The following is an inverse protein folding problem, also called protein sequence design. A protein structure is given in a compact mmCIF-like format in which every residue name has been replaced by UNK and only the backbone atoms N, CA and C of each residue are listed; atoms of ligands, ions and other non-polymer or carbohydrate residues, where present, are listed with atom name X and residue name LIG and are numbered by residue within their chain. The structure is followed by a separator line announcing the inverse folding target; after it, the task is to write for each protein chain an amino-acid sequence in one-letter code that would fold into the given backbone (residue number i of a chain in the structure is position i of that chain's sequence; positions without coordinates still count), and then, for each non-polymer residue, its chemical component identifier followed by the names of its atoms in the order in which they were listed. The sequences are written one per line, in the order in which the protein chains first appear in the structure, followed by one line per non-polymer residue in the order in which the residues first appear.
data_IF_917926821123
#
_entry.id   IF_917926821123
#
_cell.length_a   1.000
_cell.length_b   1.000
_cell.length_c   1.000
_cell.angle_alpha   90.00
_cell.angle_beta   90.00
_cell.angle_gamma   90.00
#
_symmetry.space_group_name_H-M   'P 1'
#
loop_
_entity.id
_entity.type
_entity.pdbx_description
1 polymer ?
#
# COMPACT_ATOMS: atom_id res chain seq x y z
N UNK A 1 8.89 -9.60 25.11
CA UNK A 1 7.53 -9.99 24.87
C UNK A 1 6.98 -9.34 25.87
N UNK A 2 5.16 -9.49 25.52
CA UNK A 2 4.38 -8.94 26.58
C UNK A 2 3.98 -9.66 27.88
N UNK A 3 4.67 -11.44 27.60
CA UNK A 3 4.54 -12.06 28.39
C UNK A 3 6.07 -11.72 29.54
N UNK A 4 6.88 -11.30 28.97
CA UNK A 4 8.13 -10.70 29.86
C UNK A 4 7.99 -9.53 30.77
N UNK A 5 7.49 -8.57 30.04
CA UNK A 5 6.64 -7.41 30.19
C UNK A 5 5.79 -7.15 31.99
N UNK A 6 4.91 -8.22 31.60
CA UNK A 6 4.34 -8.94 32.74
C UNK A 6 4.75 -10.00 33.77
N UNK A 7 5.44 -10.33 33.57
CA UNK A 7 6.41 -11.31 34.41
C UNK A 7 5.45 -12.64 34.54
N UNK A 8 4.85 -12.80 33.23
CA UNK A 8 4.30 -14.56 32.90
C UNK A 8 4.24 -15.38 32.16
N UNK A 9 3.68 -16.60 32.18
CA UNK A 9 4.46 -18.20 31.55
C UNK A 9 3.89 -17.23 29.68
N UNK A 10 4.68 -17.81 28.94
CA UNK A 10 4.22 -17.89 27.48
C UNK A 10 2.45 -18.26 27.19
N UNK A 11 2.58 -19.42 27.82
CA UNK A 11 1.14 -20.14 27.47
C UNK A 11 0.30 -18.86 27.96
N UNK A 12 0.08 -18.55 29.38
CA UNK A 12 -0.98 -17.05 29.51
C UNK A 12 -0.71 -16.22 28.77
N UNK A 13 0.37 -15.78 27.96
CA UNK A 13 0.38 -14.66 27.18
C UNK A 13 -1.06 -15.28 25.81
N UNK A 14 -0.41 -16.59 25.67
CA UNK A 14 -1.08 -17.19 24.59
C UNK A 14 -2.87 -17.53 24.82
N UNK A 15 -3.23 -17.86 25.70
CA UNK A 15 -4.34 -18.06 26.07
C UNK A 15 -5.16 -16.65 26.62
N UNK A 16 -4.61 -15.69 26.78
CA UNK A 16 -5.57 -13.97 27.49
C UNK A 16 -5.32 -13.69 26.28
N UNK A 17 -4.46 -13.87 25.35
CA UNK A 17 -4.38 -13.12 23.92
C UNK A 17 -6.10 -13.72 22.84
N UNK A 18 -5.87 -15.09 23.04
CA UNK A 18 -7.15 -16.15 22.45
C UNK A 18 -8.15 -15.91 23.34
N UNK A 19 -8.46 -15.48 24.32
CA UNK A 19 -10.01 -14.99 25.12
C UNK A 19 -9.91 -13.54 24.43
N UNK A 20 -9.17 -12.65 24.29
CA UNK A 20 -9.32 -10.99 24.33
C UNK A 20 -9.47 -11.07 22.34
N UNK A 21 -9.12 -12.13 21.98
CA UNK A 21 -9.70 -12.30 20.45
C UNK A 21 -8.65 -11.57 19.37
N UNK A 22 -7.52 -11.44 20.17
CA UNK A 22 -6.46 -10.55 19.31
C UNK A 22 -5.29 -11.80 18.73
N UNK A 23 -5.24 -11.27 17.55
CA UNK A 23 -4.63 -11.98 16.33
C UNK A 23 -3.19 -11.49 16.10
N UNK A 24 -2.16 -12.48 16.09
CA UNK A 24 -0.87 -11.71 16.28
C UNK A 24 -1.09 -10.94 14.66
N UNK A 25 -0.62 -9.93 14.65
CA UNK A 25 -0.63 -8.97 13.51
C UNK A 25 1.09 -9.21 12.95
N UNK A 26 1.12 -9.75 11.55
CA UNK A 26 2.78 -9.45 10.84
C UNK A 26 2.43 -7.92 10.15
N UNK A 27 3.54 -7.38 10.37
CA UNK A 27 4.10 -5.80 9.98
C UNK A 27 3.51 -5.73 8.26
N UNK A 28 2.68 -4.57 7.94
CA UNK A 28 2.65 -4.85 6.29
C UNK A 28 3.71 -4.32 5.75
N UNK A 29 4.14 -4.66 4.90
CA UNK A 29 5.28 -3.72 3.88
C UNK A 29 4.70 -2.81 3.17
N UNK A 30 5.62 -1.40 3.24
CA UNK A 30 5.42 -0.07 2.79
C UNK A 30 6.18 0.02 2.35
N UNK A 31 6.25 0.57 0.95
CA UNK A 31 7.49 1.13 0.40
C UNK A 31 8.29 2.01 0.17
N UNK A 32 8.02 2.80 1.21
CA UNK A 32 8.83 4.15 1.72
C UNK A 32 7.94 4.94 3.10
N UNK A 33 8.84 5.21 3.72
CA UNK A 33 8.57 5.77 5.04
C UNK A 33 7.90 7.79 4.39
N UNK A 34 7.04 8.24 4.97
CA UNK A 34 6.85 9.56 4.05
C UNK A 34 7.24 10.66 5.13
N UNK A 35 7.74 11.78 4.69
CA UNK A 35 7.79 12.89 5.66
C UNK A 35 6.44 13.60 5.98
N UNK A 36 6.48 14.28 6.97
CA UNK A 36 5.32 15.45 7.18
C UNK A 36 5.16 15.80 5.75
N UNK A 37 5.28 16.78 5.45
CA UNK A 37 5.25 17.39 4.35
C UNK A 37 4.92 16.74 3.06
N UNK A 38 5.48 14.90 2.74
CA UNK A 38 4.70 14.21 1.70
C UNK A 38 3.39 13.58 2.08
N UNK A 39 3.50 13.68 3.41
CA UNK A 39 1.87 13.18 3.83
C UNK A 39 1.17 14.11 3.15
N UNK A 40 1.10 15.19 3.68
CA UNK A 40 -0.14 16.69 3.15
C UNK A 40 -0.11 17.06 2.11
N UNK A 41 0.63 16.89 0.96
CA UNK A 41 1.13 17.18 -0.70
C UNK A 41 -0.06 15.73 -0.86
N UNK A 42 -0.08 14.56 -0.20
CA UNK A 42 -0.70 13.58 -0.94
C UNK A 42 -2.34 13.35 -0.38
N UNK A 43 -2.68 14.21 0.87
CA UNK A 43 -3.79 14.20 1.53
C UNK A 43 -4.78 15.38 0.12
N UNK A 44 -3.57 16.54 0.15
CA UNK A 44 -4.11 17.49 -0.30
C UNK A 44 -4.49 17.33 -1.75
N UNK A 45 -3.43 16.45 -2.66
CA UNK A 45 -3.85 15.75 -3.44
C UNK A 45 -5.09 15.01 -4.27
N UNK A 46 -5.08 14.07 -2.57
CA UNK A 46 -6.85 13.31 -2.99
C UNK A 46 -7.66 13.89 -2.67
N UNK A 47 -7.80 15.04 -2.06
CA UNK A 47 -8.80 15.64 -1.65
C UNK A 47 -9.48 16.53 -3.01
N UNK A 48 -8.28 17.23 -3.64
CA UNK A 48 -8.74 17.51 -4.91
C UNK A 48 -8.73 17.06 -6.17
N UNK A 49 -8.40 15.63 -6.39
CA UNK A 49 -8.82 14.39 -6.78
C UNK A 49 -10.03 14.36 -7.02
N UNK A 50 -10.68 13.59 -5.30
CA UNK A 50 -12.28 13.30 -5.14
C UNK A 50 -13.25 14.35 -5.80
N UNK A 51 -12.54 16.10 -5.17
CA UNK A 51 -13.79 16.87 -5.71
C UNK A 51 -13.58 17.07 -7.22
N UNK A 52 -12.30 16.54 -7.89
CA UNK A 52 -12.50 16.83 -9.18
C UNK A 52 -12.96 15.73 -9.84
N UNK A 53 -13.69 14.40 -9.53
CA UNK A 53 -14.25 13.27 -9.70
C UNK A 53 -15.81 13.42 -9.68
N UNK A 54 -16.09 14.05 -8.10
CA UNK A 54 -17.36 14.53 -8.00
C UNK A 54 -18.33 15.58 -8.41
N UNK A 55 -17.36 16.87 -9.29
CA UNK A 55 -17.77 17.57 -10.27
C UNK A 55 -17.84 17.18 -11.64
N UNK A 56 -16.87 16.20 -11.90
CA UNK A 56 -17.23 15.21 -13.63
C UNK A 56 -17.31 14.16 -13.23
N UNK A 57 -18.11 13.37 -13.30
CA UNK A 57 -17.96 11.30 -13.41
C UNK A 57 -17.14 10.90 -14.51
N UNK A 58 -17.12 11.94 -15.46
CA UNK A 58 -16.01 11.79 -16.69
C UNK A 58 -15.11 12.53 -16.34
N UNK A 59 -14.16 12.88 -15.15
CA UNK A 59 -13.10 13.56 -14.92
C UNK A 59 -12.11 12.65 -14.92
N UNK A 60 -12.01 11.43 -14.58
CA UNK A 60 -10.95 9.96 -14.51
C UNK A 60 -11.03 9.19 -16.05
N UNK A 61 -11.89 9.47 -17.41
CA UNK A 61 -12.06 8.72 -18.14
C UNK A 61 -11.36 9.39 -18.76
N UNK A 62 -10.52 8.37 -19.65
CA UNK A 62 -9.39 8.76 -21.02
C UNK A 62 -10.10 9.71 -22.12
N UNK A 63 -9.95 10.88 -22.22
CA UNK A 63 -10.13 11.65 -23.53
C UNK A 63 -10.25 11.65 -24.48
N UNK A 64 -9.26 9.79 -25.04
CA UNK A 64 -9.39 9.22 -26.17
C UNK A 64 -9.10 7.98 -26.06
N UNK A 65 -9.54 7.07 -27.43
CA UNK A 65 -9.71 5.84 -27.60
C UNK A 65 -8.12 5.33 -27.55
N UNK A 66 -7.08 6.19 -27.85
CA UNK A 66 -5.68 6.07 -27.94
C UNK A 66 -5.05 5.58 -27.03
N UNK A 67 -5.12 6.41 -25.40
CA UNK A 67 -4.54 5.97 -24.27
C UNK A 67 -4.96 4.63 -23.69
N UNK A 68 -6.04 4.38 -23.87
CA UNK A 68 -6.91 3.45 -23.55
C UNK A 68 -5.67 1.98 -24.07
N UNK A 69 -5.44 1.66 -25.42
CA UNK A 69 -4.46 1.09 -25.90
C UNK A 69 -2.81 0.94 -25.26
N UNK A 70 -2.22 2.16 -24.78
CA UNK A 70 -0.98 2.42 -24.59
C UNK A 70 -0.81 1.87 -22.93
N UNK A 71 -1.93 2.23 -22.03
CA UNK A 71 -2.25 1.74 -20.80
C UNK A 71 -2.06 0.10 -20.69
N UNK A 72 -2.79 -0.40 -21.51
CA UNK A 72 -2.80 -1.91 -21.83
C UNK A 72 -1.66 -2.84 -21.99
N UNK A 73 -1.09 -1.75 -22.64
CA UNK A 73 0.45 -2.60 -23.05
C UNK A 73 1.59 -2.26 -22.13
N UNK A 74 1.53 -1.35 -21.42
CA UNK A 74 2.48 -1.48 -19.96
C UNK A 74 1.65 -2.13 -18.95
N UNK A 75 0.91 -2.43 -18.99
CA UNK A 75 0.31 -3.30 -17.78
C UNK A 75 0.88 -4.59 -18.08
N UNK A 76 0.52 -5.10 -19.63
CA UNK A 76 1.25 -6.43 -19.64
C UNK A 76 2.91 -6.74 -19.87
N UNK A 77 3.51 -5.61 -20.07
CA UNK A 77 5.28 -5.28 -20.09
C UNK A 77 5.40 -5.44 -18.30
N UNK A 78 4.57 -4.82 -17.40
CA UNK A 78 4.77 -5.27 -16.47
C UNK A 78 4.79 -6.29 -15.53
N UNK A 79 3.51 -6.79 -16.03
CA UNK A 79 3.26 -8.38 -15.62
C UNK A 79 4.53 -9.49 -16.08
N UNK A 80 4.66 -9.29 -17.47
CA UNK A 80 5.77 -9.78 -17.91
C UNK A 80 6.89 -10.14 -17.54
N UNK A 81 7.19 -8.23 -16.92
CA UNK A 81 9.09 -8.55 -16.11
C UNK A 81 8.81 -9.06 -14.85
N UNK A 82 7.49 -8.88 -13.99
CA UNK A 82 7.54 -9.40 -12.76
C UNK A 82 7.55 -10.95 -13.00
N UNK A 83 6.91 -11.85 -13.77
CA UNK A 83 7.07 -13.22 -13.94
C UNK A 83 8.83 -13.77 -14.27
N UNK A 84 9.39 -12.49 -15.36
CA UNK A 84 10.40 -12.92 -15.37
C UNK A 84 11.73 -13.05 -14.18
N UNK A 85 11.27 -12.74 -13.09
CA UNK A 85 12.07 -12.39 -12.04
C UNK A 85 13.33 -10.94 -12.09
N UNK A 86 13.17 -10.21 -13.03
CA UNK A 86 14.13 -9.31 -13.11
C UNK A 86 13.43 -7.61 -12.50
N UNK A 87 13.25 -7.62 -11.21
CA UNK A 87 13.01 -6.36 -10.20
C UNK A 87 14.61 -6.25 -10.30
N UNK A 88 13.83 -4.68 -10.70
CA UNK A 88 15.68 -3.69 -10.67
C UNK A 88 16.61 -3.86 -9.53
N UNK A 89 17.37 -3.93 -9.85
CA UNK A 89 18.68 -3.64 -8.25
C UNK A 89 18.47 -2.64 -8.44
N UNK A 90 18.17 -1.59 -6.98
CA UNK A 90 18.51 -0.50 -6.84
C UNK A 90 19.72 -0.50 -6.77
N UNK A 91 20.83 0.47 -7.50
CA UNK A 91 21.97 0.90 -7.75
C UNK A 91 21.63 2.06 -6.16
N UNK A 92 22.35 1.98 -5.73
CA UNK A 92 23.05 2.53 -4.12
C UNK A 92 24.10 3.59 -4.69
N UNK A 93 23.81 4.40 -4.80
CA UNK A 93 24.86 5.34 -4.53
C UNK A 93 24.53 6.79 -3.90
#
# INVERSE_FOLDING_TARGET
MIAESLNMSVGSDFTIMEDLKKNKLCARFVPHTLTTEQKEHRIASSEYLIAAVDEDPNFLKPSSPETSRGASNMIRKLNAKVRSGQVRERDNR
#
